data_IF_083917091152
#
_entry.id   IF_083917091152
#
_cell.length_a   1.000
_cell.length_b   1.000
_cell.length_c   1.000
_cell.angle_alpha   90.00
_cell.angle_beta   90.00
_cell.angle_gamma   90.00
#
_symmetry.space_group_name_H-M   'P 1'
#
loop_
_entity.id
_entity.type
_entity.pdbx_description
1 polymer ?
#
# COMPACT_ATOMS: atom_id res chain seq x y z
N UNK A 1 -1.84 -13.08 -14.34
CA UNK A 1 -0.87 -13.18 -13.07
C UNK A 1 -1.60 -12.08 -11.57
N UNK A 2 -1.78 -12.53 -10.81
CA UNK A 2 -2.48 -11.54 -9.27
C UNK A 2 -1.28 -11.48 -8.83
N UNK A 3 -0.86 -10.35 -7.89
CA UNK A 3 -0.06 -9.65 -7.13
C UNK A 3 -0.58 -9.75 -5.52
N UNK A 4 0.24 -10.45 -4.90
CA UNK A 4 0.09 -10.70 -3.34
C UNK A 4 0.80 -9.40 -2.61
N UNK A 5 0.39 -9.33 -1.33
CA UNK A 5 0.99 -8.19 -0.48
C UNK A 5 2.39 -9.07 0.10
N UNK A 6 2.38 -10.49 0.14
CA UNK A 6 3.75 -10.88 0.50
C UNK A 6 4.15 -10.70 -0.69
N UNK A 7 4.48 -10.85 -1.69
CA UNK A 7 5.10 -10.71 -3.04
C UNK A 7 5.91 -9.44 -3.03
N UNK A 8 4.47 -8.49 -3.18
CA UNK A 8 5.16 -6.99 -3.33
C UNK A 8 5.60 -6.68 -2.17
N UNK A 9 5.91 -7.08 -0.64
CA UNK A 9 7.11 -7.12 0.07
C UNK A 9 8.23 -7.37 0.07
N UNK A 10 8.14 -8.64 -0.21
CA UNK A 10 9.40 -9.32 -0.71
C UNK A 10 10.24 -8.83 -1.88
N UNK A 11 9.73 -8.50 -2.93
CA UNK A 11 9.98 -7.35 -4.00
C UNK A 11 10.25 -5.78 -3.84
N UNK A 12 9.75 -5.47 -2.94
CA UNK A 12 10.10 -4.15 -2.42
C UNK A 12 11.54 -3.95 -1.49
N UNK A 13 11.44 -4.81 -0.37
CA UNK A 13 12.63 -5.04 0.16
C UNK A 13 14.24 -5.40 -0.54
N UNK A 14 13.82 -6.08 -1.71
CA UNK A 14 14.75 -6.52 -2.69
C UNK A 14 15.40 -5.51 -3.28
N UNK A 15 14.48 -4.72 -3.76
CA UNK A 15 14.65 -3.35 -4.63
C UNK A 15 15.52 -2.31 -3.63
N UNK A 16 14.90 -2.04 -2.47
CA UNK A 16 16.23 -0.64 -1.78
C UNK A 16 17.32 -0.78 -2.02
N UNK A 17 18.42 -1.87 -1.83
CA UNK A 17 19.35 -1.33 -2.24
C UNK A 17 19.66 -1.00 -3.05
N UNK A 18 19.04 -0.90 -4.88
CA UNK A 18 19.20 -0.51 -5.60
C UNK A 18 19.11 0.99 -6.16
N UNK A 19 17.68 1.80 -5.27
CA UNK A 19 17.21 2.82 -5.49
C UNK A 19 18.43 3.86 -5.32
N UNK A 20 18.16 4.92 -6.41
CA UNK A 20 19.15 6.13 -6.23
C UNK A 20 17.89 6.95 -6.41
N UNK A 21 19.00 7.92 -5.78
CA UNK A 21 17.88 9.38 -5.56
C UNK A 21 18.18 10.35 -7.53
N UNK A 22 17.90 11.24 -7.15
CA UNK A 22 18.23 12.07 -8.46
C UNK A 22 19.61 12.86 -8.86
N UNK A 23 20.27 12.67 -7.81
CA UNK A 23 22.05 12.47 -7.99
C UNK A 23 22.78 11.55 -8.76
N UNK A 24 21.84 10.10 -8.49
CA UNK A 24 22.16 9.17 -8.68
C UNK A 24 23.14 8.10 -7.60
N UNK A 25 23.07 8.73 -6.12
CA UNK A 25 23.35 8.31 -5.30
C UNK A 25 22.48 7.31 -4.60
N UNK A 26 22.67 6.50 -3.54
CA UNK A 26 22.16 5.52 -3.21
C UNK A 26 20.57 6.14 -2.47
N UNK A 27 19.62 6.02 -2.55
CA UNK A 27 18.42 6.79 -1.82
C UNK A 27 17.76 5.31 -0.89
N UNK A 28 17.13 5.91 0.10
CA UNK A 28 16.73 4.78 0.92
C UNK A 28 17.93 3.87 1.54
N UNK A 29 19.09 4.44 1.89
CA UNK A 29 19.95 3.60 2.41
C UNK A 29 20.10 4.00 4.43
N UNK A 30 20.27 3.12 4.75
CA UNK A 30 20.35 2.42 6.34
C UNK A 30 19.90 3.62 7.18
N UNK A 31 18.84 4.73 7.56
CA UNK A 31 18.51 5.62 7.86
C UNK A 31 17.33 6.25 7.91
N UNK A 32 16.41 5.69 6.97
CA UNK A 32 15.08 6.14 6.86
C UNK A 32 14.06 5.96 8.04
N UNK A 33 13.93 7.41 8.52
CA UNK A 33 13.13 6.71 9.59
C UNK A 33 11.70 6.64 9.19
N UNK A 34 10.69 5.97 9.98
CA UNK A 34 9.35 6.22 9.59
C UNK A 34 8.32 7.60 8.86
N UNK A 35 8.86 8.67 9.76
CA UNK A 35 8.65 9.85 9.33
C UNK A 35 8.98 10.18 7.34
N UNK A 36 10.40 9.53 7.08
CA UNK A 36 10.85 9.85 5.68
C UNK A 36 10.25 8.95 4.95
N UNK A 37 9.61 7.21 5.08
CA UNK A 37 8.87 6.69 4.38
C UNK A 37 7.69 7.38 4.35
N UNK A 38 6.98 8.06 5.42
CA UNK A 38 5.15 8.51 5.43
C UNK A 38 5.56 10.21 4.51
N UNK A 39 6.78 10.43 4.35
CA UNK A 39 6.83 11.86 3.28
C UNK A 39 6.86 11.42 2.14
N UNK A 40 7.45 10.11 1.86
CA UNK A 40 7.50 9.70 0.14
C UNK A 40 6.54 9.43 -0.61
N UNK A 41 5.25 8.75 1.01
CA UNK A 41 3.96 7.83 0.40
C UNK A 41 3.23 9.31 -0.03
N UNK A 42 3.10 10.41 0.94
CA UNK A 42 2.96 11.44 1.00
C UNK A 42 3.51 12.44 -0.30
N UNK A 43 4.64 12.00 -0.73
CA UNK A 43 4.97 12.70 -2.34
C UNK A 43 4.22 12.32 -3.25
N UNK A 44 3.95 10.69 -3.50
CA UNK A 44 3.20 10.07 -4.57
C UNK A 44 1.68 10.33 -4.34
N UNK A 45 0.99 10.70 -2.93
CA UNK A 45 -0.51 11.05 -3.19
C UNK A 45 -0.23 12.86 -3.51
N UNK A 46 0.49 13.84 -3.29
CA UNK A 46 0.37 14.77 -3.55
C UNK A 46 0.90 15.13 -5.26
N UNK A 47 1.39 13.96 -5.90
CA UNK A 47 1.64 14.15 -7.48
C UNK A 47 0.28 13.47 -8.13
N UNK A 48 -0.72 12.66 -7.36
CA UNK A 48 -1.83 12.06 -7.64
C UNK A 48 -2.84 13.40 -7.38
N UNK A 49 -2.92 14.22 -6.35
CA UNK A 49 -3.83 14.88 -6.48
C UNK A 49 -3.56 16.08 -7.20
N UNK A 50 -2.40 16.81 -7.13
CA UNK A 50 -1.84 17.45 -8.84
C UNK A 50 -2.31 17.05 -9.86
N UNK A 51 -2.21 15.76 -10.58
CA UNK A 51 -3.27 15.70 -11.58
C UNK A 51 -4.55 15.91 -11.50
N UNK A 52 -4.91 15.18 -10.36
CA UNK A 52 -6.45 15.43 -10.59
C UNK A 52 -7.02 16.78 -10.33
N UNK A 53 -6.45 17.98 -9.70
CA UNK A 53 -6.71 19.41 -9.46
C UNK A 53 -6.70 19.98 -10.90
N UNK A 54 -5.73 19.45 -11.86
CA UNK A 54 -5.36 20.36 -13.08
C UNK A 54 -6.80 19.44 -13.91
N UNK A 55 -7.19 18.45 -14.04
CA UNK A 55 -8.45 17.70 -14.62
C UNK A 55 -9.54 18.38 -14.45
N UNK A 56 -9.88 18.57 -12.89
CA UNK A 56 -10.94 19.48 -11.93
C UNK A 56 -11.04 20.45 -12.95
N UNK A 57 -9.73 21.44 -12.71
CA UNK A 57 -10.01 22.96 -13.70
C UNK A 57 -9.66 22.77 -14.54
N UNK A 58 -9.60 21.25 -15.92
CA UNK A 58 -9.69 21.77 -16.96
C UNK A 58 -8.95 21.59 -17.88
N UNK A 59 -7.61 21.58 -17.25
CA UNK A 59 -6.55 21.90 -17.91
C UNK A 59 -5.99 20.25 -18.84
N UNK A 60 -6.54 19.32 -18.05
CA UNK A 60 -6.47 17.59 -18.79
C UNK A 60 -7.52 17.23 -18.75
N UNK A 61 -8.17 16.48 -19.97
CA UNK A 61 -9.06 15.18 -19.63
C UNK A 61 -8.70 14.28 -18.98
N UNK A 62 -9.72 13.56 -18.08
CA UNK A 62 -9.62 12.56 -17.42
C UNK A 62 -8.58 11.41 -18.52
N UNK A 63 -8.54 11.45 -19.72
CA UNK A 63 -8.46 10.56 -20.66
C UNK A 63 -6.71 10.58 -21.11
N UNK A 64 -6.63 11.55 -21.06
CA UNK A 64 -4.77 12.10 -21.21
C UNK A 64 -3.67 11.74 -19.91
N UNK A 65 -4.75 11.86 -18.62
CA UNK A 65 -3.69 11.37 -17.67
C UNK A 65 -4.10 10.17 -16.93
N UNK A 66 -4.60 9.61 -17.04
CA UNK A 66 -5.52 7.67 -16.45
C UNK A 66 -4.29 7.30 -16.17
N UNK A 67 -3.26 6.94 -16.85
CA UNK A 67 -2.29 5.90 -17.28
C UNK A 67 -0.88 6.58 -15.85
N UNK A 68 -0.92 7.94 -16.19
CA UNK A 68 -0.16 8.70 -14.72
C UNK A 68 -0.92 8.30 -13.70
N UNK A 69 -2.14 9.00 -13.23
CA UNK A 69 -2.79 8.37 -11.91
C UNK A 69 -3.07 7.35 -11.64
N UNK A 70 -3.06 6.04 -12.26
CA UNK A 70 -2.93 4.68 -12.00
C UNK A 70 -1.09 4.28 -11.53
N UNK A 71 -0.32 5.33 -12.21
CA UNK A 71 1.10 5.17 -11.69
C UNK A 71 1.37 5.46 -10.16
N UNK A 72 0.74 6.60 -10.02
CA UNK A 72 0.95 7.24 -8.59
C UNK A 72 0.19 6.56 -7.64
N UNK A 73 -0.90 5.71 -8.25
CA UNK A 73 -1.75 5.39 -7.50
C UNK A 73 -0.85 3.44 -6.82
N UNK A 74 0.19 3.24 -7.56
CA UNK A 74 0.97 2.15 -7.51
C UNK A 74 2.51 2.70 -6.75
N UNK A 75 2.77 3.76 -6.77
CA UNK A 75 3.73 3.74 -6.47
C UNK A 75 2.91 4.25 -4.71
N UNK A 76 2.21 4.87 -4.58
CA UNK A 76 1.43 5.35 -2.97
C UNK A 76 1.67 3.61 -2.30
N UNK A 77 0.96 2.65 -3.66
CA UNK A 77 1.00 1.30 -2.70
C UNK A 77 2.37 0.48 -2.29
N UNK A 78 3.45 1.09 -3.24
CA UNK A 78 5.00 0.70 -3.04
C UNK A 78 5.64 1.48 -1.69
N UNK A 79 5.14 2.69 -1.41
CA UNK A 79 5.95 3.12 -0.19
C UNK A 79 4.67 2.79 1.44
N UNK A 80 4.10 3.27 0.69
CA UNK A 80 2.54 2.31 2.12
C UNK A 80 2.93 1.12 2.64
N UNK A 81 3.30 0.24 1.54
CA UNK A 81 4.13 -1.16 1.98
C UNK A 81 5.29 -1.09 2.67
N UNK A 82 6.31 -0.11 2.04
CA UNK A 82 7.87 0.05 3.01
C UNK A 82 7.22 0.92 4.31
N UNK A 83 6.63 2.17 4.31
CA UNK A 83 5.95 2.21 5.30
C UNK A 83 5.67 1.14 6.94
N UNK A 84 4.78 0.47 6.36
CA UNK A 84 3.81 -0.87 7.21
C UNK A 84 5.36 -1.56 7.55
N UNK A 85 6.41 -1.67 6.64
CA UNK A 85 7.91 -2.54 6.56
C UNK A 85 8.55 -2.20 7.93
N UNK A 86 8.96 -0.35 7.80
CA UNK A 86 9.71 0.06 8.64
C UNK A 86 9.50 0.05 10.10
N UNK A 87 8.03 -0.21 10.45
CA UNK A 87 7.25 -0.20 11.77
C UNK A 87 7.21 -1.50 12.29
N UNK A 88 7.27 -2.66 11.18
CA UNK A 88 7.08 -4.22 11.91
C UNK A 88 5.47 -4.62 11.17
N UNK A 89 5.02 -3.69 10.54
CA UNK A 89 3.27 -4.10 10.20
C UNK A 89 3.25 -5.04 9.25
N UNK A 90 2.60 -5.89 9.25
CA UNK A 90 1.96 -7.03 8.15
C UNK A 90 0.61 -6.02 7.64
N UNK A 91 0.78 -5.63 6.84
CA UNK A 91 -0.85 -4.70 5.84
C UNK A 91 -1.20 -5.55 6.15
N UNK A 92 -1.01 -6.91 5.09
CA UNK A 92 -2.05 -7.65 4.58
C UNK A 92 -2.77 -7.85 5.72
N UNK A 93 -2.34 -8.63 6.68
CA UNK A 93 -3.12 -9.10 8.37
C UNK A 93 -3.62 -7.87 8.49
N UNK A 94 -3.14 -6.65 8.59
CA UNK A 94 -4.22 -5.43 9.43
C UNK A 94 -5.40 -5.40 8.29
N UNK A 95 -5.22 -5.24 7.30
CA UNK A 95 -6.17 -4.63 6.42
C UNK A 95 -7.27 -5.05 6.17
N UNK A 96 -6.99 -6.82 6.77
CA UNK A 96 -7.88 -8.02 6.87
C UNK A 96 -8.66 -8.19 7.47
N UNK A 97 -8.07 -7.89 8.68
CA UNK A 97 -8.50 -8.13 10.48
C UNK A 97 -9.73 -6.17 10.37
N UNK A 98 -9.37 -5.32 9.84
CA UNK A 98 -9.58 -4.07 9.88
C UNK A 98 -11.06 -3.76 8.78
N UNK A 99 -10.99 -4.31 7.67
CA UNK A 99 -11.75 -4.64 6.69
C UNK A 99 -12.79 -5.70 7.60
N UNK A 100 -12.88 -6.45 8.01
CA UNK A 100 -13.72 -7.40 8.98
C UNK A 100 -14.35 -6.66 10.06
N UNK A 101 -13.73 -6.01 10.91
CA UNK A 101 -14.28 -5.37 11.83
C UNK A 101 -14.79 -3.96 11.30
N UNK A 102 -15.01 -3.61 10.41
CA UNK A 102 -15.76 -2.27 9.78
C UNK A 102 -16.87 -3.29 9.19
N UNK A 103 -16.69 -4.38 8.27
CA UNK A 103 -18.21 -5.16 7.87
C UNK A 103 -19.19 -5.62 8.99
N UNK A 104 -18.28 -6.17 10.37
CA UNK A 104 -19.70 -6.49 11.50
C UNK A 104 -20.20 -5.41 11.97
N UNK A 105 -19.38 -3.84 11.89
CA UNK A 105 -19.86 -2.85 12.42
C UNK A 105 -20.82 -2.29 11.73
N UNK A 106 -20.97 -2.37 10.31
CA UNK A 106 -22.31 -1.80 9.60
C UNK A 106 -23.27 -3.15 8.71
N UNK A 107 -23.14 -4.26 10.09
CA UNK A 107 -23.73 -5.51 9.98
C UNK A 107 -23.82 -6.81 8.44
N UNK A 108 -22.95 -5.77 7.55
CA UNK A 108 -22.03 -6.62 6.40
C UNK A 108 -21.86 -8.50 6.35
N UNK A 109 -22.21 -9.16 5.92
CA UNK A 109 -22.41 -10.44 5.95
C UNK A 109 -21.13 -11.29 5.46
N UNK A 110 -20.46 -10.39 4.59
CA UNK A 110 -18.83 -10.66 3.67
C UNK A 110 -17.49 -10.76 4.71
N UNK A 111 -16.95 -11.55 5.05
CA UNK A 111 -15.68 -11.49 5.51
C UNK A 111 -14.42 -12.06 4.22
N UNK A 112 -13.42 -11.32 4.80
CA UNK A 112 -12.17 -11.78 4.39
C UNK A 112 -11.71 -12.57 5.09
N UNK A 113 -11.01 -14.36 4.86
CA UNK A 113 -10.65 -15.26 5.35
C UNK A 113 -8.94 -14.84 5.33
N UNK A 114 -7.86 -15.36 6.55
CA UNK A 114 -6.46 -15.41 5.73
C UNK A 114 -6.62 -17.17 5.77
N UNK A 115 -5.29 -16.85 4.80
CA UNK A 115 -4.95 -18.85 4.59
C UNK A 115 -3.96 -18.53 5.09
N UNK A 116 -3.64 -19.59 5.95
CA UNK A 116 -2.35 -20.01 6.77
C UNK A 116 -1.11 -20.20 5.50
N UNK A 117 0.01 -20.88 6.24
CA UNK A 117 0.97 -21.23 5.22
C UNK A 117 1.19 -22.48 5.21
N UNK A 118 -0.08 -23.27 5.97
CA UNK A 118 -0.30 -24.84 5.86
C UNK A 118 -1.69 -24.65 4.91
N UNK A 119 -1.79 -24.12 4.41
CA UNK A 119 -2.97 -23.64 3.12
C UNK A 119 -4.12 -24.14 4.15
N UNK A 120 -4.22 -23.60 5.36
CA UNK A 120 -5.44 -23.99 6.34
C UNK A 120 -6.50 -22.16 5.86
N UNK A 121 -7.62 -21.95 5.51
CA UNK A 121 -8.13 -21.20 5.59
C UNK A 121 -9.18 -21.22 7.06
N UNK A 122 -8.95 -19.39 7.71
CA UNK A 122 -9.10 -18.83 9.32
C UNK A 122 -10.28 -18.50 8.84
N UNK A 123 -11.53 -18.06 9.66
CA UNK A 123 -12.43 -16.80 9.59
C UNK A 123 -12.15 -16.12 10.69
N UNK A 124 -12.91 -15.20 10.32
CA UNK A 124 -12.82 -14.15 10.98
C UNK A 124 -14.21 -14.10 12.18
N UNK A 125 -13.72 -13.69 13.78
CA UNK A 125 -15.33 -13.65 14.35
C UNK A 125 -15.13 -12.09 15.21
N UNK A 126 -16.64 -11.06 15.08
CA UNK A 126 -16.03 -10.23 15.63
C UNK A 126 -15.86 -9.91 17.27
N UNK A 127 -14.85 -9.89 17.54
CA UNK A 127 -14.34 -9.56 19.09
C UNK A 127 -13.09 -11.53 19.47
N UNK A 128 -13.37 -12.25 18.90
CA UNK A 128 -12.40 -13.11 18.95
C UNK A 128 -10.99 -13.26 17.93
N UNK A 129 -11.06 -12.64 16.71
CA UNK A 129 -10.13 -12.83 15.47
C UNK A 129 -9.92 -13.69 15.19
N UNK A 130 -9.33 -14.21 14.34
CA UNK A 130 -9.21 -15.41 12.87
C UNK A 130 -9.08 -17.04 14.16
N UNK A 131 -9.82 -17.85 13.89
CA UNK A 131 -9.93 -18.92 14.42
C UNK A 131 -8.75 -20.23 13.42
#
# INVERSE_FOLDING_TARGET
MTLKFDDLRKANIARLPHFKNAKGQLAHCENWTPADWLQALHGELGEYANLMKKVKRGDFAMSEVHEKLALELADAQTYLDLLAWSIGVDLGDITTRKWNEVSARIGYQGYLYKRESDGVVKFWTPGKGYW
#
